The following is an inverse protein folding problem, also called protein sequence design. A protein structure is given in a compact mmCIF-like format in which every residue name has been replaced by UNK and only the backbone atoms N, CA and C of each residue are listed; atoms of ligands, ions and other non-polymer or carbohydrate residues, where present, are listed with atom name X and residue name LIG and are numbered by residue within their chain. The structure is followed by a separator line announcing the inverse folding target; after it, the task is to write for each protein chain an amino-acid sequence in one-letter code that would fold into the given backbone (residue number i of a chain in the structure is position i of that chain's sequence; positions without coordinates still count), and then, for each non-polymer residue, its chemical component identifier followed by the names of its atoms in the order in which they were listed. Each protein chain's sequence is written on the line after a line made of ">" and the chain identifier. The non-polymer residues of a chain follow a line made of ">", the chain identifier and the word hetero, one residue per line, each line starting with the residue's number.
data_IF_380902561876
#
_entry.id   IF_380902561876
#
_cell.length_a   1.000
_cell.length_b   1.000
_cell.length_c   1.000
_cell.angle_alpha   90.00
_cell.angle_beta   90.00
_cell.angle_gamma   90.00
#
_symmetry.space_group_name_H-M   'P 1'
#
loop_
_entity.id
_entity.type
_entity.pdbx_description
1 polymer ?
#
# COMPACT_ATOMS: atom_id res chain seq x y z
N UNK A 1 0.90 16.13 13.71
CA UNK A 1 -0.08 16.82 13.27
C UNK A 1 -1.26 15.16 14.05
N UNK A 2 -2.07 16.16 14.64
CA UNK A 2 -3.24 14.75 15.30
C UNK A 2 -4.38 14.32 13.96
N UNK A 3 -4.13 14.87 12.76
CA UNK A 3 -5.28 14.48 11.56
C UNK A 3 -4.69 13.21 11.18
N UNK A 4 -3.04 12.50 11.12
CA UNK A 4 -2.60 11.81 10.69
C UNK A 4 -2.75 10.65 11.98
N UNK A 5 -2.34 10.89 12.96
CA UNK A 5 -3.06 9.70 13.84
C UNK A 5 -4.01 8.76 13.83
N UNK A 6 -3.21 7.17 13.86
CA UNK A 6 -4.30 6.30 13.85
C UNK A 6 -5.64 6.00 14.63
N UNK A 7 -6.53 5.92 14.31
CA UNK A 7 -8.30 6.06 14.80
C UNK A 7 -7.78 5.48 16.25
N UNK A 8 -7.69 4.18 16.26
CA UNK A 8 -6.85 3.35 17.20
C UNK A 8 -5.89 4.04 18.35
N UNK A 9 -5.69 5.28 18.38
CA UNK A 9 -4.73 5.68 18.86
C UNK A 9 -5.61 6.67 20.11
N UNK A 10 -6.81 6.80 19.78
CA UNK A 10 -8.28 7.71 20.18
C UNK A 10 -9.43 6.69 20.91
N UNK A 11 -9.51 5.48 21.01
CA UNK A 11 -9.95 4.44 21.23
C UNK A 11 -9.70 4.15 22.37
N UNK A 12 -10.65 4.82 23.32
CA UNK A 12 -10.36 4.27 25.16
C UNK A 12 -11.57 3.43 25.35
N UNK A 13 -12.65 3.53 24.79
CA UNK A 13 -13.34 2.69 24.78
C UNK A 13 -13.37 0.86 24.82
N UNK A 14 -12.84 0.69 23.53
CA UNK A 14 -12.23 -0.65 23.28
C UNK A 14 -11.11 -0.76 23.85
N UNK A 15 -10.23 -0.05 24.04
CA UNK A 15 -8.94 -0.55 24.71
C UNK A 15 -7.92 -0.35 23.64
N UNK A 16 -8.05 0.02 22.54
CA UNK A 16 -6.71 0.70 21.70
C UNK A 16 -5.78 1.33 21.66
N UNK A 17 -6.28 2.30 22.78
CA UNK A 17 -5.51 3.35 23.42
C UNK A 17 -4.14 2.84 24.57
N UNK A 18 -4.90 1.89 24.93
CA UNK A 18 -4.50 1.14 26.53
C UNK A 18 -3.39 0.66 25.45
N UNK A 19 -4.06 -0.54 24.45
CA UNK A 19 -2.91 -1.41 24.03
C UNK A 19 -2.04 -0.57 23.41
N UNK A 20 -1.93 0.64 22.24
CA UNK A 20 -0.87 1.56 21.87
C UNK A 20 0.06 2.07 22.89
N UNK A 21 -0.14 2.11 23.83
CA UNK A 21 0.71 2.59 24.75
C UNK A 21 1.15 1.66 25.67
N UNK A 22 0.33 0.84 25.35
CA UNK A 22 1.55 -0.36 26.60
C UNK A 22 2.70 -1.06 25.59
N UNK A 23 2.49 -0.96 24.08
CA UNK A 23 3.60 -1.51 23.27
C UNK A 23 5.13 -0.46 23.41
N UNK A 24 4.75 0.69 23.59
CA UNK A 24 6.38 0.93 24.12
C UNK A 24 7.09 1.19 25.38
N UNK A 25 6.18 0.41 26.76
CA UNK A 25 6.79 -0.12 27.46
C UNK A 25 7.43 -1.09 27.60
N UNK A 26 6.91 -2.14 26.83
CA UNK A 26 6.92 -3.41 26.93
C UNK A 26 8.56 -3.32 25.61
N UNK A 27 8.49 -2.86 25.22
CA UNK A 27 10.00 -2.35 23.72
C UNK A 27 11.12 -1.97 25.00
N UNK A 28 10.99 -1.14 25.95
CA UNK A 28 11.69 -0.81 26.90
C UNK A 28 12.74 -1.98 27.85
N UNK A 29 12.15 -2.71 27.64
CA UNK A 29 12.51 -4.61 28.36
C UNK A 29 13.01 -5.09 27.25
N UNK A 30 13.01 -4.77 26.28
CA UNK A 30 13.95 -5.65 25.04
C UNK A 30 15.30 -5.38 25.09
N UNK A 31 16.56 -6.34 24.79
CA UNK A 31 17.53 -6.34 24.77
C UNK A 31 17.98 -5.49 23.14
N UNK A 32 17.37 -5.21 22.64
CA UNK A 32 17.48 -4.46 21.31
C UNK A 32 16.40 -4.45 20.49
N UNK A 33 16.41 -3.20 19.62
CA UNK A 33 14.90 -3.46 18.54
C UNK A 33 15.52 -3.21 16.79
N UNK A 34 14.82 -4.33 16.24
CA UNK A 34 15.13 -4.23 15.20
C UNK A 34 14.24 -3.46 14.30
N UNK A 35 14.48 -2.78 13.18
CA UNK A 35 13.31 -1.70 12.55
C UNK A 35 14.19 -2.00 10.68
N UNK A 36 13.01 -2.27 10.27
CA UNK A 36 13.16 -2.38 8.73
C UNK A 36 13.45 -0.56 8.45
N UNK A 37 14.55 -0.12 8.28
CA UNK A 37 14.69 1.41 8.24
C UNK A 37 16.06 1.22 7.66
N UNK A 38 16.90 2.55 7.06
CA UNK A 38 17.99 2.75 6.64
C UNK A 38 18.18 4.17 7.28
N UNK A 39 19.66 4.33 7.28
CA UNK A 39 20.13 5.73 8.21
C UNK A 39 19.94 7.14 7.42
N UNK A 40 20.17 6.81 5.79
CA UNK A 40 19.94 7.75 4.90
C UNK A 40 18.18 8.46 5.19
N UNK A 41 17.84 7.39 4.73
CA UNK A 41 15.84 7.48 4.97
C UNK A 41 15.53 8.55 6.37
N UNK A 42 15.74 7.74 7.51
CA UNK A 42 15.24 8.48 8.86
C UNK A 42 16.30 8.67 9.94
N UNK A 43 17.28 9.67 8.95
CA UNK A 43 18.44 10.18 10.08
C UNK A 43 18.35 10.35 11.58
N UNK A 44 17.33 11.74 11.57
CA UNK A 44 16.97 12.54 12.65
C UNK A 44 16.23 11.77 13.52
N UNK A 45 15.33 10.81 13.22
CA UNK A 45 14.24 10.10 14.50
C UNK A 45 15.85 8.88 14.77
N UNK A 46 16.32 8.38 13.91
CA UNK A 46 17.44 7.44 15.13
C UNK A 46 18.10 7.91 15.38
N UNK A 47 18.86 9.14 15.12
CA UNK A 47 19.54 9.94 15.57
C UNK A 47 18.93 10.15 17.40
N UNK A 48 17.72 10.40 17.37
CA UNK A 48 17.18 10.73 18.65
C UNK A 48 16.76 9.89 19.34
N UNK A 49 16.16 8.15 18.97
CA UNK A 49 16.14 7.48 19.40
C UNK A 49 17.51 6.71 19.93
N UNK A 50 18.73 6.97 19.39
CA UNK A 50 19.99 6.86 19.96
C UNK A 50 20.29 7.30 21.18
N UNK A 51 20.23 8.69 21.02
CA UNK A 51 20.69 9.21 22.37
C UNK A 51 19.44 9.10 23.31
N UNK A 52 18.91 8.74 23.29
CA UNK A 52 17.73 8.57 24.40
C UNK A 52 17.87 6.95 25.32
N UNK A 53 18.53 7.39 26.35
CA UNK A 53 19.31 5.93 27.27
C UNK A 53 18.90 5.51 27.72
N UNK A 54 17.27 5.58 27.50
CA UNK A 54 16.10 5.00 28.22
C UNK A 54 15.14 3.72 27.08
N UNK A 55 15.83 3.86 26.18
CA UNK A 55 15.44 3.06 25.05
C UNK A 55 16.51 1.65 25.06
N UNK A 56 16.42 0.71 24.63
CA UNK A 56 17.14 -0.46 24.00
C UNK A 56 18.41 -0.42 22.92
N UNK A 57 19.44 -0.77 22.76
CA UNK A 57 20.11 -0.31 21.22
C UNK A 57 18.92 -0.67 20.07
N UNK A 58 18.60 0.61 19.36
CA UNK A 58 18.20 0.41 17.95
C UNK A 58 18.84 0.07 16.85
N UNK A 59 18.84 -1.07 16.47
CA UNK A 59 19.25 -1.53 14.97
C UNK A 59 18.41 -1.36 13.76
N UNK A 60 18.96 -0.28 12.64
CA UNK A 60 18.89 -0.05 11.41
C UNK A 60 19.09 -1.43 10.48
N UNK A 61 18.08 -2.22 9.82
CA UNK A 61 18.28 -3.46 9.09
C UNK A 61 17.87 -3.07 8.22
N UNK A 62 16.48 -2.32 7.49
CA UNK A 62 16.28 -2.01 5.88
C UNK A 62 17.17 -2.10 5.21
N UNK A 63 16.16 -1.97 3.42
CA UNK A 63 15.67 -2.25 3.66
C UNK A 63 15.27 -4.18 3.60
N UNK A 64 14.59 -4.78 4.63
CA UNK A 64 14.44 -5.87 4.75
C UNK A 64 13.07 -5.95 3.56
N UNK A 65 13.39 -7.22 2.37
CA UNK A 65 12.33 -7.40 1.69
C UNK A 65 12.82 -9.11 1.23
N UNK A 66 11.07 -9.49 1.00
CA UNK A 66 11.45 -11.03 0.14
C UNK A 66 11.51 -10.74 -1.41
N UNK A 67 12.78 -10.84 -1.51
CA UNK A 67 12.63 -10.84 -3.13
C UNK A 67 12.32 -12.09 -3.74
N UNK A 68 12.12 -13.56 -2.96
CA UNK A 68 11.99 -14.42 -3.65
C UNK A 68 10.25 -14.49 -4.34
N UNK A 69 10.47 -14.13 -5.45
CA UNK A 69 8.88 -13.94 -6.46
C UNK A 69 8.61 -15.67 -6.37
N UNK A 70 8.93 -16.57 -6.31
CA UNK A 70 8.76 -17.58 -6.54
C UNK A 70 8.36 -18.13 -4.92
N UNK A 71 8.76 -17.83 -4.55
CA UNK A 71 8.61 -18.82 -2.75
C UNK A 71 7.46 -19.20 -2.64
N UNK A 72 7.20 -20.52 -2.55
CA UNK A 72 5.61 -20.76 -1.74
C UNK A 72 4.65 -21.01 -2.66
N UNK A 73 4.63 -20.72 -4.25
CA UNK A 73 3.52 -20.57 -5.00
C UNK A 73 3.20 -21.74 -5.80
N UNK A 74 2.18 -22.09 -5.83
CA UNK A 74 1.89 -23.60 -6.87
C UNK A 74 1.53 -22.69 -8.37
N UNK A 75 1.33 -23.72 -8.79
CA UNK A 75 1.78 -23.58 -10.65
C UNK A 75 0.15 -22.24 -10.99
N UNK A 76 -0.78 -22.87 -10.45
CA UNK A 76 -2.20 -21.52 -10.53
C UNK A 76 -1.45 -19.81 -10.79
N UNK A 77 -0.51 -20.06 -9.04
CA UNK A 77 -0.20 -18.46 -9.34
C UNK A 77 0.70 -18.06 -10.12
N UNK A 78 1.68 -19.36 -10.00
CA UNK A 78 3.12 -19.10 -11.39
C UNK A 78 2.24 -18.76 -12.75
N UNK A 79 1.14 -19.12 -13.24
CA UNK A 79 0.41 -18.81 -14.15
C UNK A 79 -0.30 -17.42 -14.01
N UNK A 80 -0.67 -17.31 -13.31
CA UNK A 80 -1.60 -15.70 -13.07
C UNK A 80 -0.39 -14.97 -13.36
N UNK A 81 1.11 -15.10 -12.96
CA UNK A 81 2.05 -13.97 -12.63
C UNK A 81 2.41 -13.86 -14.19
N UNK A 82 2.85 -15.42 -14.56
CA UNK A 82 3.04 -14.85 -16.49
C UNK A 82 2.38 -14.08 -17.33
N UNK A 83 0.66 -14.19 -16.70
CA UNK A 83 -0.12 -13.33 -17.39
C UNK A 83 0.48 -11.72 -17.12
N UNK A 84 0.48 -11.47 -16.13
CA UNK A 84 0.91 -10.48 -15.55
C UNK A 84 2.17 -9.78 -16.27
N UNK A 85 3.19 -10.31 -16.42
CA UNK A 85 4.61 -10.48 -16.69
C UNK A 85 4.26 -9.82 -18.53
N UNK A 86 3.36 -10.84 -18.90
CA UNK A 86 3.65 -10.68 -20.50
C UNK A 86 2.85 -9.44 -21.10
N UNK A 87 1.61 -8.91 -20.36
CA UNK A 87 1.02 -8.06 -20.12
C UNK A 87 2.03 -6.77 -20.03
N UNK A 88 2.59 -6.66 -18.56
CA UNK A 88 3.89 -5.77 -18.77
C UNK A 88 4.81 -5.51 -19.56
N UNK A 89 5.44 -6.38 -20.12
CA UNK A 89 6.07 -6.84 -21.02
C UNK A 89 5.48 -5.96 -22.55
N UNK A 90 4.56 -6.44 -22.98
CA UNK A 90 3.98 -5.45 -23.99
C UNK A 90 3.43 -3.23 -24.14
N UNK A 91 4.17 -3.53 -22.56
CA UNK A 91 4.05 -1.51 -22.46
C UNK A 91 5.41 -0.84 -22.62
N UNK A 92 5.05 0.20 -22.97
CA UNK A 92 6.47 0.94 -23.12
C UNK A 92 7.14 1.14 -21.68
N UNK A 93 8.38 1.46 -21.63
CA UNK A 93 9.35 1.68 -20.20
C UNK A 93 8.02 2.94 -19.73
N UNK A 94 8.29 2.49 -18.00
CA UNK A 94 7.80 3.41 -17.42
C UNK A 94 6.81 4.72 -17.57
N UNK A 95 5.42 3.63 -18.42
CA UNK A 95 4.13 3.85 -19.00
C UNK A 95 2.99 3.14 -17.92
N UNK A 96 3.44 2.70 -16.83
CA UNK A 96 2.02 2.01 -15.92
C UNK A 96 2.21 2.37 -14.71
N UNK A 97 1.12 2.82 -14.08
CA UNK A 97 0.72 3.16 -13.00
C UNK A 97 0.24 1.99 -12.36
N UNK A 98 1.00 1.61 -11.38
CA UNK A 98 0.83 0.51 -10.70
C UNK A 98 0.07 1.05 -9.37
N UNK A 99 -1.22 0.28 -9.05
CA UNK A 99 -2.29 0.97 -8.22
C UNK A 99 -2.53 -1.12 -7.19
N UNK A 100 -1.72 -0.94 -5.87
CA UNK A 100 -2.14 -1.80 -5.02
C UNK A 100 -2.30 -1.40 -3.61
N UNK A 101 -3.38 -1.95 -2.94
CA UNK A 101 -3.44 -1.11 -1.41
C UNK A 101 -3.04 -1.92 -0.44
N UNK A 102 -1.91 -3.10 -0.56
CA UNK A 102 -1.75 -3.94 0.06
C UNK A 102 -2.35 -5.36 0.51
N UNK A 103 -2.11 -6.12 1.61
CA UNK A 103 -2.60 -7.70 1.35
C UNK A 103 -4.26 -7.18 2.30
N UNK A 104 -4.44 -6.01 3.35
CA UNK A 104 -5.55 -5.95 3.73
C UNK A 104 -6.13 -4.53 3.17
N UNK A 105 -5.93 -3.70 2.41
CA UNK A 105 -6.88 -2.84 1.73
C UNK A 105 -7.25 -3.46 0.54
N UNK A 106 -8.88 -2.73 1.09
CA UNK A 106 -9.90 -3.06 -0.19
C UNK A 106 -10.80 -1.96 -0.34
N UNK A 107 -11.82 -1.27 -0.73
CA UNK A 107 -12.43 -0.49 -0.72
C UNK A 107 -14.00 -1.03 -1.01
N UNK A 108 -14.99 -0.28 -0.32
CA UNK A 108 -15.96 0.09 -0.77
C UNK A 108 -16.70 -0.05 -1.96
N UNK A 109 -17.86 -0.44 -2.82
CA UNK A 109 -18.06 -0.71 -3.99
C UNK A 109 -18.38 0.72 -4.56
N UNK A 110 -18.82 1.65 -4.26
CA UNK A 110 -18.81 3.12 -4.40
C UNK A 110 -17.54 3.75 -4.95
N UNK A 111 -16.35 3.40 -4.26
CA UNK A 111 -14.83 3.89 -4.04
C UNK A 111 -14.71 3.24 -5.12
N UNK A 112 -14.80 1.89 -5.40
CA UNK A 112 -14.21 1.00 -6.30
C UNK A 112 -14.87 1.52 -7.82
N UNK A 113 -16.34 2.17 -8.15
CA UNK A 113 -16.37 2.73 -9.13
C UNK A 113 -16.04 3.98 -9.29
N UNK A 114 -15.65 5.16 -8.80
CA UNK A 114 -15.08 6.64 -8.72
C UNK A 114 -13.50 6.02 -9.29
N UNK A 115 -12.87 4.95 -8.33
CA UNK A 115 -11.12 4.62 -9.01
C UNK A 115 -11.39 3.64 -10.45
N UNK A 116 -12.47 3.07 -10.86
CA UNK A 116 -12.47 2.57 -12.45
C UNK A 116 -13.26 4.21 -13.25
N UNK A 117 -13.64 4.61 -12.78
CA UNK A 117 -14.20 5.98 -13.65
C UNK A 117 -13.00 7.01 -13.96
N UNK A 118 -11.90 6.95 -12.67
CA UNK A 118 -10.63 8.11 -13.54
C UNK A 118 -9.99 7.31 -13.73
N UNK A 119 -9.69 5.85 -13.75
CA UNK A 119 -8.66 5.53 -14.45
C UNK A 119 -9.04 5.17 -16.15
N UNK A 120 -10.43 5.18 -16.13
CA UNK A 120 -10.76 5.29 -17.60
C UNK A 120 -10.43 6.50 -18.43
N UNK A 121 -10.96 7.78 -17.80
CA UNK A 121 -11.08 9.22 -17.91
C UNK A 121 -9.27 9.70 -18.19
N UNK A 122 -8.26 9.29 -17.40
CA UNK A 122 -7.23 9.58 -17.20
C UNK A 122 -6.14 9.02 -18.42
N UNK A 123 -6.56 7.84 -19.28
CA UNK A 123 -6.46 6.98 -20.21
C UNK A 123 -4.68 6.75 -20.24
N UNK A 124 -4.46 7.13 -19.07
CA UNK A 124 -3.06 6.39 -18.70
C UNK A 124 -3.10 4.60 -18.76
N UNK A 125 -1.92 4.47 -18.80
CA UNK A 125 -1.65 2.64 -18.32
C UNK A 125 -1.85 2.87 -17.17
N UNK A 126 -2.57 0.96 -16.97
CA UNK A 126 -2.54 0.68 -15.33
C UNK A 126 -2.75 -0.33 -15.14
N UNK A 127 -1.95 -0.97 -14.08
CA UNK A 127 -2.27 -2.45 -13.63
C UNK A 127 -3.16 -1.88 -12.01
N UNK A 128 -3.69 -2.90 -11.85
CA UNK A 128 -4.85 -2.38 -10.50
C UNK A 128 -4.87 -3.66 -10.04
N UNK A 129 -4.40 -3.88 -9.19
CA UNK A 129 -4.57 -4.78 -7.86
C UNK A 129 -5.85 -4.65 -6.96
N UNK A 130 -7.06 -5.63 -7.35
CA UNK A 130 -8.27 -5.28 -6.72
C UNK A 130 -8.97 -5.78 -5.64
N UNK A 131 -9.32 -6.22 -4.78
CA UNK A 131 -9.72 -7.06 -3.64
C UNK A 131 -10.81 -6.79 -3.17
N UNK A 132 -11.48 -8.04 -3.00
CA UNK A 132 -12.67 -7.70 -2.54
C UNK A 132 -12.85 -7.42 -0.76
N UNK A 133 -13.74 -6.10 -0.81
CA UNK A 133 -13.94 -6.09 0.78
C UNK A 133 -14.69 -7.07 1.38
N UNK A 134 -14.34 -6.92 2.65
CA UNK A 134 -15.12 -8.33 3.34
C UNK A 134 -16.29 -7.97 3.75
N UNK A 135 -17.46 -8.48 3.94
CA UNK A 135 -18.97 -8.55 4.24
C UNK A 135 -18.75 -7.95 5.67
N UNK A 136 -19.24 -6.96 5.80
CA UNK A 136 -19.76 -6.53 7.45
C UNK A 136 -20.10 -7.42 8.36
N UNK A 137 -19.92 -7.92 9.25
CA UNK A 137 -19.82 -8.82 10.42
C UNK A 137 -19.17 -10.39 10.05
N UNK A 138 -17.92 -10.28 9.77
CA UNK A 138 -16.99 -11.08 9.45
C UNK A 138 -15.36 -11.29 9.82
N UNK A 139 -14.44 -12.06 10.56
CA UNK A 139 -13.53 -11.77 10.73
C UNK A 139 -12.68 -12.48 9.45
N UNK A 140 -12.64 -11.82 8.47
CA UNK A 140 -12.73 -12.54 6.88
C UNK A 140 -11.66 -11.20 6.54
N UNK A 141 -10.33 -11.95 5.79
CA UNK A 141 -9.17 -10.86 5.08
C UNK A 141 -10.19 -10.61 3.45
N UNK A 142 -9.45 -9.59 2.96
CA UNK A 142 -9.95 -9.52 1.42
C UNK A 142 -9.75 -10.39 0.96
N UNK A 143 -10.49 -10.71 -0.07
CA UNK A 143 -10.45 -11.92 -1.19
C UNK A 143 -10.47 -11.49 -2.65
N UNK A 144 -10.21 -12.48 -3.51
CA UNK A 144 -10.03 -11.84 -5.01
C UNK A 144 -11.48 -12.10 -5.17
N UNK A 145 -11.77 -10.91 -6.32
CA UNK A 145 -13.80 -11.26 -7.45
C UNK A 145 -13.16 -12.24 -7.58
N UNK A 146 -14.75 -13.39 -7.76
CA UNK A 146 -14.81 -14.72 -8.45
C UNK A 146 -14.70 -13.82 -9.99
N UNK A 147 -15.64 -12.88 -10.22
CA UNK A 147 -15.67 -12.00 -11.41
C UNK A 147 -15.70 -10.69 -11.12
N UNK A 148 -14.81 -10.37 -12.06
CA UNK A 148 -14.81 -8.76 -11.83
C UNK A 148 -15.85 -7.10 -12.52
N UNK A 149 -16.65 -8.26 -13.22
CA UNK A 149 -17.32 -7.38 -13.76
C UNK A 149 -18.69 -7.04 -12.25
N UNK A 150 -18.71 -7.63 -11.69
CA UNK A 150 -19.77 -7.51 -10.79
C UNK A 150 -19.21 -6.23 -9.56
N UNK A 151 -17.79 -6.26 -9.96
CA UNK A 151 -17.31 -4.87 -8.98
C UNK A 151 -17.04 -3.45 -10.07
N UNK A 152 -17.01 -3.53 -11.08
CA UNK A 152 -16.44 -2.55 -12.15
C UNK A 152 -17.68 -1.98 -12.87
N UNK A 153 -17.69 -0.98 -12.99
CA UNK A 153 -18.61 -0.54 -14.20
C UNK A 153 -18.64 -1.76 -15.30
N UNK A 154 -19.93 -1.11 -15.57
CA UNK A 154 -20.48 -2.12 -16.89
C UNK A 154 -19.73 -1.87 -18.54
N UNK A 155 -18.98 -3.00 -19.01
CA UNK A 155 -18.33 -2.61 -20.04
C UNK A 155 -16.72 -2.14 -19.62
N UNK A 156 -16.44 -1.68 -18.79
CA UNK A 156 -15.10 -1.21 -18.15
C UNK A 156 -13.70 -2.01 -18.40
N UNK A 157 -13.61 -3.46 -18.34
CA UNK A 157 -12.80 -3.91 -18.98
C UNK A 157 -12.91 -4.04 -20.73
N UNK A 158 -13.54 -4.12 -21.28
CA UNK A 158 -13.49 -3.94 -22.47
C UNK A 158 -13.19 -2.79 -23.05
N UNK A 159 -13.83 -1.85 -22.45
CA UNK A 159 -13.34 -0.54 -22.81
C UNK A 159 -11.64 -0.07 -22.61
N UNK A 160 -11.10 -0.50 -21.24
CA UNK A 160 -9.79 -0.08 -20.65
C UNK A 160 -9.22 -1.76 -21.13
N UNK A 161 -9.05 -2.53 -22.08
CA UNK A 161 -7.85 -3.57 -22.22
C UNK A 161 -7.00 -3.63 -23.16
N UNK A 162 -6.81 -2.25 -23.81
CA UNK A 162 -5.74 -1.69 -24.28
C UNK A 162 -4.98 -1.28 -23.41
N UNK A 163 -4.92 -0.55 -22.26
CA UNK A 163 -4.54 0.04 -21.45
C UNK A 163 -4.51 -0.13 -20.05
N UNK A 164 -5.22 -0.73 -19.74
CA UNK A 164 -5.71 -1.22 -18.31
C UNK A 164 -5.83 -2.91 -18.26
N UNK A 165 -5.10 -3.00 -17.13
CA UNK A 165 -5.70 -4.77 -16.39
C UNK A 165 -5.75 -4.85 -15.10
N UNK A 166 -6.77 -5.17 -14.63
CA UNK A 166 -7.43 -5.59 -13.48
C UNK A 166 -7.21 -6.82 -13.24
N UNK A 167 -6.73 -7.09 -11.62
CA UNK A 167 -5.61 -8.21 -11.11
C UNK A 167 -6.61 -8.74 -9.76
N UNK A 168 -6.68 -9.89 -9.55
CA UNK A 168 -6.66 -10.03 -7.70
C UNK A 168 -5.30 -9.53 -7.01
N UNK A 169 -4.70 -10.85 -6.18
CA UNK A 169 -3.43 -10.39 -5.22
C UNK A 169 -2.42 -10.34 -6.81
N UNK A 170 -0.91 -9.62 -6.16
CA UNK A 170 0.04 -9.12 -7.12
C UNK A 170 0.94 -9.52 -6.26
N UNK A 171 1.81 -9.72 -7.42
CA UNK A 171 3.42 -10.15 -7.40
C UNK A 171 4.39 -8.43 -7.02
N UNK A 172 4.18 -8.43 -5.56
CA UNK A 172 4.55 -6.52 -5.99
C UNK A 172 5.57 -6.50 -6.18
N UNK A 173 6.61 -7.06 -5.87
CA UNK A 173 8.40 -6.38 -5.73
C UNK A 173 8.52 -6.99 -7.56
N UNK A 174 7.77 -8.14 -7.75
CA UNK A 174 8.20 -8.40 -9.06
C UNK A 174 7.24 -7.29 -10.19
N UNK A 175 6.46 -6.87 -10.01
CA UNK A 175 5.90 -5.70 -10.60
C UNK A 175 6.38 -4.36 -10.64
N UNK A 176 6.75 -3.85 -9.26
CA UNK A 176 7.36 -2.56 -9.02
C UNK A 176 8.89 -2.86 -9.83
N UNK A 177 9.30 -4.08 -10.11
CA UNK A 177 10.78 -4.19 -10.60
C UNK A 177 10.63 -4.26 -12.06
N UNK A 178 9.73 -4.06 -12.74
CA UNK A 178 9.33 -4.66 -13.87
C UNK A 178 9.49 -2.85 -14.75
N UNK A 179 10.55 -2.87 -15.84
CA UNK A 179 10.90 -1.57 -16.51
C UNK A 179 9.77 -0.69 -16.74
N UNK A 180 8.16 -1.14 -17.46
CA UNK A 180 7.40 -0.69 -17.85
C UNK A 180 6.19 -0.41 -16.45
N UNK A 181 6.87 -0.39 -15.58
CA UNK A 181 6.07 0.71 -13.87
C UNK A 181 6.87 1.95 -14.07
N UNK A 182 5.94 2.66 -13.77
CA UNK A 182 6.55 4.23 -13.58
C UNK A 182 5.27 5.26 -12.53
N UNK A 183 5.24 4.06 -12.12
CA UNK A 183 4.44 4.64 -11.09
C UNK A 183 3.67 3.98 -10.20
N UNK A 184 3.77 4.41 -8.34
CA UNK A 184 3.11 3.50 -7.37
C UNK A 184 2.00 4.29 -7.05
N UNK A 185 0.28 3.80 -6.89
CA UNK A 185 -0.52 4.50 -5.82
C UNK A 185 -0.47 3.31 -4.67
N UNK A 186 -0.28 3.42 -3.89
CA UNK A 186 -0.04 2.54 -2.26
C UNK A 186 -0.72 3.31 -0.89
N UNK A 187 -1.07 2.34 -0.84
CA UNK A 187 -1.89 2.46 0.80
C UNK A 187 -0.93 3.36 2.32
N UNK A 188 0.54 3.02 1.07
CA UNK A 188 1.69 3.59 2.39
C UNK A 188 1.93 2.77 3.27
N UNK A 189 1.34 1.71 3.31
CA UNK A 189 1.86 0.37 4.42
C UNK A 189 3.68 0.30 4.11
N UNK A 190 3.93 0.27 5.73
CA UNK A 190 5.63 0.66 5.10
C UNK A 190 6.46 -0.78 4.64
N UNK A 191 6.05 -2.12 4.16
CA UNK A 191 6.98 -2.96 3.74
C UNK A 191 6.63 -2.28 1.93
N UNK A 192 5.71 -1.90 1.26
CA UNK A 192 5.77 -1.11 0.20
C UNK A 192 6.23 -0.24 -0.18
N UNK A 193 6.42 1.02 1.09
CA UNK A 193 7.59 1.98 0.67
C UNK A 193 8.98 1.41 0.60
N UNK A 194 9.29 0.67 1.56
CA UNK A 194 10.27 -0.14 1.21
C UNK A 194 10.68 -0.86 -0.18
N UNK A 195 9.81 -1.57 -0.34
CA UNK A 195 9.65 -2.19 -1.80
C UNK A 195 9.56 -1.03 -2.93
N UNK A 196 8.84 -0.07 -2.97
CA UNK A 196 9.54 1.01 -3.85
C UNK A 196 10.38 1.96 -3.64
N UNK A 197 11.11 2.13 -3.06
CA UNK A 197 12.07 2.82 -2.67
C UNK A 197 13.24 2.01 -3.69
N UNK A 198 13.41 0.42 -3.08
CA UNK A 198 13.98 -0.15 -4.03
C UNK A 198 14.49 -0.77 -5.33
N UNK A 199 12.77 -0.71 -5.64
CA UNK A 199 12.56 -0.77 -7.42
C UNK A 199 13.13 0.78 -7.93
N UNK A 200 13.04 1.88 -6.96
CA UNK A 200 13.31 3.24 -7.59
C UNK A 200 12.10 3.90 -8.34
N UNK A 201 10.84 3.33 -8.11
CA UNK A 201 9.48 3.41 -8.79
C UNK A 201 9.24 4.53 -7.72
N UNK A 202 8.28 6.20 -7.99
CA UNK A 202 7.56 6.84 -7.54
C UNK A 202 6.42 6.29 -6.85
N UNK A 203 6.12 6.93 -5.85
CA UNK A 203 4.57 6.82 -5.45
C UNK A 203 3.54 7.94 -5.20
N UNK A 204 2.86 7.43 -5.39
CA UNK A 204 1.85 8.35 -4.70
C UNK A 204 0.62 7.89 -3.64
N UNK A 205 0.73 8.86 -2.51
CA UNK A 205 -0.12 8.06 -1.47
C UNK A 205 -2.05 8.29 -1.12
N UNK A 206 -2.40 7.02 -0.71
CA UNK A 206 -3.41 6.99 -0.65
C UNK A 206 -3.64 6.33 0.87
N UNK A 207 -3.30 6.34 1.69
CA UNK A 207 -3.41 5.45 2.76
C UNK A 207 -4.70 5.36 3.77
N UNK A 208 -5.08 3.76 3.51
CA UNK A 208 -6.88 2.97 4.63
C UNK A 208 -6.73 2.81 5.98
N UNK A 209 -5.06 2.49 6.62
CA UNK A 209 -5.10 2.48 7.74
C UNK A 209 -4.41 1.86 8.85
N UNK A 210 -4.23 1.81 9.79
CA UNK A 210 -2.95 1.19 10.95
C UNK A 210 -1.94 2.47 10.75
N UNK A 211 -1.05 2.60 11.00
CA UNK A 211 0.13 3.84 10.50
C UNK A 211 0.29 4.54 9.60
N UNK A 212 -0.46 3.44 8.17
CA UNK A 212 -0.34 4.13 6.82
C UNK A 212 -0.34 5.94 6.61
N UNK A 213 -1.14 6.25 7.57
CA UNK A 213 -1.49 7.77 7.25
C UNK A 213 -0.08 8.77 7.96
N UNK A 214 0.55 8.11 8.83
CA UNK A 214 1.47 8.88 9.69
C UNK A 214 2.94 8.43 8.29
N UNK A 215 2.90 7.25 8.07
CA UNK A 215 3.73 6.84 7.18
C UNK A 215 3.74 7.62 5.44
N UNK A 216 2.55 8.28 4.99
CA UNK A 216 2.18 8.92 3.84
C UNK A 216 2.60 10.38 4.55
N UNK A 217 2.02 11.08 5.22
CA UNK A 217 2.91 12.14 6.00
C UNK A 217 4.17 12.45 5.72
N UNK A 218 4.65 11.29 6.63
CA UNK A 218 6.01 11.75 6.59
C UNK A 218 6.90 11.40 5.28
N UNK A 219 6.57 10.27 4.12
CA UNK A 219 7.01 10.70 3.10
C UNK A 219 6.54 12.08 2.33
N UNK A 220 5.48 12.03 2.26
CA UNK A 220 5.00 13.72 1.68
C UNK A 220 5.98 14.74 2.08
N UNK A 221 5.39 14.93 3.79
CA UNK A 221 5.68 16.41 3.82
C UNK A 221 7.08 16.99 4.50
N UNK A 222 7.45 15.60 5.42
CA UNK A 222 8.82 15.32 6.05
C UNK A 222 10.36 15.17 5.22
N UNK A 223 9.93 14.01 3.84
CA UNK A 223 10.86 13.96 3.07
C UNK A 223 10.55 14.03 1.70
N UNK A 224 9.69 14.33 1.35
CA UNK A 224 9.41 15.03 -0.09
C UNK A 224 9.84 14.08 -1.32
N UNK A 225 9.80 12.37 -0.92
CA UNK A 225 10.06 11.99 -1.74
C UNK A 225 9.07 11.28 -2.90
N UNK A 226 7.33 11.60 -2.29
CA UNK A 226 6.54 10.83 -2.70
C UNK A 226 5.25 11.81 -3.00
N UNK A 227 4.31 11.88 -4.12
CA UNK A 227 3.01 12.45 -4.61
C UNK A 227 1.95 12.05 -3.40
N UNK A 228 1.42 13.22 -3.32
CA UNK A 228 0.12 13.27 -2.41
C UNK A 228 -0.88 13.17 -3.64
N UNK A 229 -1.95 11.70 -3.21
CA UNK A 229 -3.23 12.35 -3.74
C UNK A 229 -4.59 11.92 -2.54
N UNK A 230 -4.02 11.46 -0.98
CA UNK A 230 -4.21 11.45 -0.08
C UNK A 230 -3.66 11.57 1.48
N UNK A 231 -4.27 11.76 2.26
CA UNK A 231 -3.34 11.98 3.59
C UNK A 231 -4.35 11.07 4.76
N UNK A 232 -5.54 11.73 4.83
CA UNK A 232 -6.42 11.57 5.86
C UNK A 232 -7.50 11.06 6.03
N UNK A 233 -7.26 9.72 4.60
CA UNK A 233 -8.70 8.83 4.09
C UNK A 233 -8.93 8.24 5.83
N UNK A 234 -10.58 8.30 5.45
CA UNK A 234 -11.83 7.77 6.77
C UNK A 234 -12.70 6.82 6.38
N UNK A 235 -12.31 5.39 6.41
CA UNK A 235 -13.47 4.61 6.17
C UNK A 235 -14.81 4.63 6.71
N UNK A 236 -15.23 5.90 7.13
CA UNK A 236 -17.01 6.23 7.05
C UNK A 236 -17.40 6.90 6.24
N UNK A 237 -16.29 7.26 5.34
CA UNK A 237 -16.70 7.91 4.05
C UNK A 237 -17.01 7.03 2.73
N UNK A 238 -18.18 6.98 2.05
CA UNK A 238 -17.92 5.53 1.25
C UNK A 238 -17.48 6.04 -0.08
N UNK A 239 -17.37 7.49 -0.22
CA UNK A 239 -16.25 7.60 -1.34
C UNK A 239 -15.15 9.20 -0.67
N UNK A 240 -14.27 8.32 -0.44
CA UNK A 240 -12.93 9.44 0.06
C UNK A 240 -12.18 10.15 -0.79
N UNK A 241 -12.51 9.82 -2.55
CA UNK A 241 -12.32 10.78 -3.65
C UNK A 241 -12.77 10.15 -4.69
N UNK A 242 -13.52 11.46 -5.44
CA UNK A 242 -14.39 11.61 -6.78
C UNK A 242 -13.71 11.09 -7.76
N UNK A 243 -13.71 10.77 -8.96
CA UNK A 243 -13.16 10.61 -10.37
C UNK A 243 -13.04 11.91 -11.00
N UNK A 244 -13.65 12.86 -10.67
CA UNK A 244 -13.47 14.52 -11.10
C UNK A 244 -12.74 15.26 -10.36
N UNK A 245 -12.08 14.78 -9.39
CA UNK A 245 -11.04 15.14 -7.92
C UNK A 245 -9.12 14.48 -8.82
#
# INVERSE_FOLDING_TARGET
>A
PTKVLPSVMFDKENGGFARCADVPRKLRRTKGILVNTFTELESYTIKCLSEDHRLPPIHTVGPVLNLDVNSGKDETDLSKYGTIMTWLDSQPPASVVFLCFGSMGSFEAEQVVEIACALEQSRHRFLWALRKSPTKNTLIYPSDYANLNEALPEGFLDRTKEIGKVIGWAPQVAVLSHPSVGGFVSHCGWNSIMESLWCGVPMATWPLDFEQQINAFTMVKELELVVEIKLDYHKNNPIALSAKE
#
